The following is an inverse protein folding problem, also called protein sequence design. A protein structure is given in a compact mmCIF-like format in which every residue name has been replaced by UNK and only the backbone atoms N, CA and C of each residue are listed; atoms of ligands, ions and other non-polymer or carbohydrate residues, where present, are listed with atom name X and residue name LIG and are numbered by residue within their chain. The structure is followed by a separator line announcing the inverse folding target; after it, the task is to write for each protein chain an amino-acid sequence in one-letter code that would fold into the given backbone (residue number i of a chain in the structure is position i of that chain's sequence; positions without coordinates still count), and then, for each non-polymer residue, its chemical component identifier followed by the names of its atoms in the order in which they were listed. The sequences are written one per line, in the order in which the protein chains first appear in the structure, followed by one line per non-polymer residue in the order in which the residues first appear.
data_IF_516721874030
#
_entry.id   IF_516721874030
#
_cell.length_a   1.000
_cell.length_b   1.000
_cell.length_c   1.000
_cell.angle_alpha   90.00
_cell.angle_beta   90.00
_cell.angle_gamma   90.00
#
_symmetry.space_group_name_H-M   'P 1'
#
loop_
_entity.id
_entity.type
_entity.pdbx_description
1 polymer ?
#
# COMPACT_ATOMS: atom_id res chain seq x y z
N UNK A 1 4.50 -18.52 -5.39
CA UNK A 1 3.46 -17.28 -4.71
C UNK A 1 2.56 -16.66 -6.50
N UNK A 2 1.12 -16.81 -5.57
CA UNK A 2 0.62 -16.78 -6.82
C UNK A 2 -0.37 -15.04 -6.23
N UNK A 3 -0.08 -13.95 -7.50
CA UNK A 3 -0.39 -12.54 -7.57
C UNK A 3 -1.26 -12.46 -8.26
N UNK A 4 -2.29 -11.49 -7.71
CA UNK A 4 -3.50 -11.09 -8.50
C UNK A 4 -3.40 -11.00 -9.68
N UNK A 5 -3.85 -11.39 -11.01
CA UNK A 5 -3.45 -11.01 -12.46
C UNK A 5 -4.68 -9.64 -12.10
N UNK A 6 -4.45 -8.63 -12.49
CA UNK A 6 -5.67 -6.97 -12.76
C UNK A 6 -6.04 -7.09 -14.42
N UNK A 7 -7.33 -6.96 -14.70
CA UNK A 7 -7.53 -6.80 -15.79
C UNK A 7 -7.90 -5.23 -15.91
N UNK A 8 -7.91 -4.72 -17.30
CA UNK A 8 -8.23 -3.20 -17.50
C UNK A 8 -9.37 -2.81 -16.85
N UNK A 9 -10.87 -3.79 -16.30
CA UNK A 9 -12.10 -2.80 -15.41
C UNK A 9 -11.20 -2.90 -13.88
N UNK A 10 -10.75 -3.51 -13.64
CA UNK A 10 -10.46 -3.33 -12.16
C UNK A 10 -9.16 -2.20 -12.11
N UNK A 11 -8.45 -2.09 -13.01
CA UNK A 11 -7.28 -0.81 -13.42
C UNK A 11 -8.24 0.44 -12.94
N UNK A 12 -9.36 0.38 -14.21
CA UNK A 12 -10.74 1.52 -14.42
C UNK A 12 -11.44 1.76 -12.75
N UNK A 13 -11.56 0.49 -12.33
CA UNK A 13 -12.26 1.20 -10.54
C UNK A 13 -11.02 1.50 -9.92
N UNK A 14 -10.23 1.45 -9.85
CA UNK A 14 -9.50 2.50 -8.79
C UNK A 14 -9.25 4.25 -8.91
N UNK A 15 -9.68 4.46 -10.58
CA UNK A 15 -9.89 6.10 -10.42
C UNK A 15 -11.02 6.90 -9.68
N UNK A 16 -10.83 7.61 -8.66
CA UNK A 16 -11.51 8.70 -7.95
C UNK A 16 -12.64 9.21 -8.63
N UNK A 17 -12.74 8.80 -9.68
CA UNK A 17 -13.59 9.63 -10.24
C UNK A 17 -15.04 8.15 -10.38
N UNK A 18 -14.85 6.91 -10.11
CA UNK A 18 -15.89 6.05 -9.87
C UNK A 18 -16.05 6.08 -8.52
N UNK A 19 -15.44 6.40 -7.14
CA UNK A 19 -15.69 6.30 -5.74
C UNK A 19 -16.48 7.08 -5.60
N UNK A 20 -18.14 6.83 -5.09
CA UNK A 20 -19.06 7.60 -4.74
C UNK A 20 -18.82 7.52 -3.37
N UNK A 21 -17.95 7.38 -2.55
CA UNK A 21 -17.80 7.20 -0.91
C UNK A 21 -17.54 8.43 -0.63
N UNK A 22 -17.12 9.44 -1.27
CA UNK A 22 -17.14 10.94 -0.82
C UNK A 22 -18.61 11.61 -1.05
N UNK A 23 -19.58 11.35 -1.35
CA UNK A 23 -20.85 11.55 -1.75
C UNK A 23 -21.64 11.22 0.02
N UNK A 24 -21.06 9.98 0.44
CA UNK A 24 -21.68 9.98 2.10
C UNK A 24 -21.11 10.04 3.21
N UNK A 25 -19.52 9.87 2.69
CA UNK A 25 -18.43 10.13 4.22
C UNK A 25 -17.57 11.52 4.38
N UNK A 26 -18.04 12.54 5.59
CA UNK A 26 -17.56 13.64 5.71
C UNK A 26 -16.21 13.30 6.24
N UNK A 27 -15.13 13.37 4.94
CA UNK A 27 -13.31 13.70 5.44
C UNK A 27 -12.98 13.06 6.29
N UNK A 28 -12.72 11.64 5.79
CA UNK A 28 -11.44 10.55 6.28
C UNK A 28 -11.37 10.89 5.00
N UNK A 29 -9.57 11.34 4.97
CA UNK A 29 -9.14 11.10 3.84
C UNK A 29 -9.04 9.53 3.76
N UNK A 30 -8.93 9.16 2.33
CA UNK A 30 -8.26 8.09 1.46
C UNK A 30 -7.33 7.45 1.67
N UNK A 31 -7.73 6.09 2.92
CA UNK A 31 -5.77 5.53 3.40
C UNK A 31 -5.51 4.74 2.55
N UNK A 32 -5.76 4.90 1.33
CA UNK A 32 -4.90 3.85 0.30
C UNK A 32 -4.16 5.13 -0.72
N UNK A 33 -2.51 4.32 -0.92
CA UNK A 33 -1.91 4.81 -1.51
C UNK A 33 -1.39 3.21 -2.41
N UNK A 34 -1.35 4.21 -3.79
CA UNK A 34 -0.65 3.30 -4.98
C UNK A 34 0.36 3.94 -5.65
N UNK A 35 1.56 2.78 -6.36
CA UNK A 35 2.50 3.28 -7.27
C UNK A 35 2.54 1.98 -8.02
N UNK A 36 3.47 1.93 -9.16
CA UNK A 36 3.39 1.15 -10.23
C UNK A 36 4.84 0.92 -10.28
N UNK A 37 5.13 -0.05 -10.13
CA UNK A 37 6.45 -0.71 -10.29
C UNK A 37 6.94 -1.78 -11.38
N UNK A 38 7.98 -1.71 -12.28
CA UNK A 38 8.74 -2.58 -13.43
C UNK A 38 9.68 -3.43 -12.47
N UNK A 39 9.56 -3.87 -11.22
CA UNK A 39 10.14 -4.99 -10.59
C UNK A 39 9.41 -6.46 -10.46
N UNK A 40 9.93 -7.47 -9.92
CA UNK A 40 9.51 -8.88 -10.22
C UNK A 40 8.68 -8.78 -8.89
N UNK A 41 7.26 -9.38 -8.49
CA UNK A 41 6.95 -9.14 -7.77
C UNK A 41 7.80 -9.68 -5.68
N UNK A 42 8.78 -10.70 -6.51
CA UNK A 42 9.73 -11.23 -5.49
C UNK A 42 10.66 -9.72 -4.85
N UNK A 43 11.10 -9.61 -5.68
CA UNK A 43 11.89 -7.90 -5.91
C UNK A 43 11.39 -7.12 -5.00
N UNK A 44 9.70 -6.45 -5.36
CA UNK A 44 8.67 -5.44 -4.86
C UNK A 44 8.86 -6.12 -2.90
N UNK A 45 8.78 -7.84 -2.90
CA UNK A 45 8.08 -8.03 -1.33
C UNK A 45 9.34 -8.09 -0.46
N UNK A 46 11.13 -8.41 -1.00
CA UNK A 46 11.77 -8.30 -0.60
C UNK A 46 12.01 -7.03 0.27
N UNK A 47 11.61 -5.61 -0.36
CA UNK A 47 12.17 -4.43 -0.74
C UNK A 47 10.99 -3.61 0.45
N UNK A 48 9.96 -4.39 0.04
CA UNK A 48 8.91 -4.55 2.00
C UNK A 48 9.68 -4.94 3.04
N UNK A 49 9.91 -6.06 2.69
CA UNK A 49 10.89 -6.67 4.32
C UNK A 49 11.66 -5.66 4.73
N UNK A 50 12.89 -4.81 4.12
CA UNK A 50 13.54 -4.28 4.50
C UNK A 50 13.03 -3.00 4.54
N UNK A 51 12.03 -2.42 4.06
CA UNK A 51 11.30 -0.81 4.59
C UNK A 51 10.47 -1.18 6.14
N UNK A 52 10.17 -2.60 5.88
CA UNK A 52 9.40 -2.71 7.44
C UNK A 52 10.53 -3.01 8.21
N UNK A 53 11.82 -3.53 8.39
CA UNK A 53 12.80 -3.63 9.43
C UNK A 53 13.76 -2.36 9.95
N UNK A 54 13.96 -1.18 8.34
CA UNK A 54 14.16 -0.21 9.00
C UNK A 54 13.47 0.77 9.72
N UNK A 55 12.49 0.85 9.15
CA UNK A 55 10.86 1.60 9.90
C UNK A 55 10.05 0.98 11.33
N UNK A 56 11.29 0.08 11.75
CA UNK A 56 10.69 -0.59 12.80
C UNK A 56 9.32 -1.21 12.46
N UNK A 57 8.49 -2.11 12.04
CA UNK A 57 7.69 -2.52 11.46
C UNK A 57 7.85 -4.09 11.64
N UNK A 58 6.12 -4.45 11.82
CA UNK A 58 6.33 -6.25 12.17
C UNK A 58 5.54 -6.39 10.88
N UNK A 59 6.19 -7.17 9.76
CA UNK A 59 5.11 -8.35 9.23
C UNK A 59 4.58 -9.47 9.86
N UNK A 60 3.16 -9.35 9.64
CA UNK A 60 2.33 -10.34 10.34
C UNK A 60 1.56 -11.90 9.66
N UNK A 61 1.77 -10.90 7.73
CA UNK A 61 1.36 -12.24 6.86
C UNK A 61 1.91 -12.01 5.84
N UNK A 62 2.09 -12.76 5.09
CA UNK A 62 2.55 -12.92 3.52
C UNK A 62 2.17 -14.16 3.12
N UNK A 63 1.02 -14.07 2.11
CA UNK A 63 0.32 -14.69 1.31
C UNK A 63 -0.43 -14.25 0.03
N UNK A 64 -0.21 -14.74 -1.03
CA UNK A 64 -1.65 -14.31 -1.70
C UNK A 64 -0.80 -12.89 -2.80
N UNK A 65 0.08 -12.91 -2.86
CA UNK A 65 0.68 -11.18 -3.04
C UNK A 65 0.28 -9.89 -1.85
N UNK A 66 -0.16 -10.38 -0.77
CA UNK A 66 -0.70 -9.33 0.42
C UNK A 66 0.63 -9.67 1.19
N UNK A 67 0.94 -8.54 1.78
CA UNK A 67 1.95 -8.39 3.11
C UNK A 67 1.05 -7.45 4.07
N UNK A 68 0.79 -7.99 5.28
CA UNK A 68 0.11 -7.24 6.21
C UNK A 68 1.34 -6.62 7.26
N UNK A 69 1.50 -5.48 7.48
CA UNK A 69 2.17 -4.61 8.27
C UNK A 69 1.81 -4.17 9.66
N UNK A 70 2.45 -4.18 10.58
CA UNK A 70 2.03 -3.57 11.96
C UNK A 70 3.02 -2.36 12.40
N UNK A 71 2.66 -1.37 13.01
CA UNK A 71 3.07 -0.87 14.14
C UNK A 71 3.97 -1.61 15.04
N UNK A 72 4.79 -0.97 16.07
CA UNK A 72 5.18 -2.24 17.27
C UNK A 72 4.97 -1.08 18.56
N UNK A 73 4.27 -0.09 18.37
CA UNK A 73 3.78 1.05 19.59
C UNK A 73 2.26 1.34 19.52
N UNK A 74 1.21 1.25 20.04
CA UNK A 74 0.00 1.32 20.43
C UNK A 74 -0.07 3.34 20.25
N UNK A 75 -0.74 3.81 19.08
CA UNK A 75 -1.06 4.95 18.51
C UNK A 75 -2.35 5.73 19.40
N UNK A 76 -2.55 6.98 19.19
CA UNK A 76 -4.33 7.52 19.43
C UNK A 76 -5.50 7.01 18.97
N UNK A 77 -5.59 5.76 18.44
CA UNK A 77 -6.51 5.14 17.58
C UNK A 77 -6.11 3.96 17.76
N UNK A 78 -5.45 2.67 18.57
CA UNK A 78 -4.85 1.70 18.59
C UNK A 78 -3.74 1.90 17.91
N UNK A 79 -3.21 0.30 17.29
CA UNK A 79 -1.71 -0.42 16.68
C UNK A 79 -2.05 0.20 15.71
N UNK A 80 -1.20 1.36 14.89
CA UNK A 80 -1.42 1.12 13.03
C UNK A 80 -1.01 -0.40 12.45
N UNK A 81 -1.82 -0.56 11.43
CA UNK A 81 -2.37 -1.51 10.80
C UNK A 81 -2.57 -1.02 9.45
N UNK A 82 -1.66 -1.79 8.25
CA UNK A 82 -2.32 -1.91 6.84
C UNK A 82 -1.75 -2.95 5.86
N UNK A 83 -2.21 -3.30 4.67
CA UNK A 83 -2.18 -4.05 3.82
C UNK A 83 -1.68 -3.46 2.89
N UNK A 84 -0.30 -4.30 2.29
CA UNK A 84 0.09 -4.12 0.76
C UNK A 84 -0.15 -5.27 0.19
N UNK A 85 -1.07 -4.69 -0.99
CA UNK A 85 -1.32 -5.67 -1.84
C UNK A 85 -0.71 -5.70 -3.18
N UNK A 86 -0.08 -6.72 -3.53
CA UNK A 86 0.58 -6.57 -5.31
C UNK A 86 -0.18 -7.30 -6.21
N UNK A 87 -0.18 -6.79 -7.16
CA UNK A 87 -1.09 -7.24 -8.71
C UNK A 87 -0.50 -7.25 -9.55
N UNK A 88 -0.35 -8.14 -10.66
CA UNK A 88 -0.12 -8.45 -11.86
C UNK A 88 -0.49 -7.58 -13.00
N UNK A 89 -0.03 -6.92 -13.67
CA UNK A 89 -0.65 -6.39 -14.89
C UNK A 89 -0.37 -6.48 -15.78
N UNK A 90 1.24 -7.14 -15.90
CA UNK A 90 2.10 -8.46 -16.80
C UNK A 90 3.19 -8.70 -16.01
N UNK A 91 4.00 -9.83 -16.58
CA UNK A 91 5.31 -10.23 -15.82
C UNK A 91 6.45 -9.29 -15.41
N UNK A 92 6.39 -7.87 -16.15
CA UNK A 92 7.06 -7.16 -15.82
C UNK A 92 6.67 -5.94 -14.68
N UNK A 93 5.21 -5.60 -15.31
CA UNK A 93 4.48 -4.68 -13.76
C UNK A 93 3.32 -4.98 -13.15
N UNK A 94 3.84 -4.37 -12.04
CA UNK A 94 2.82 -4.37 -11.28
C UNK A 94 2.56 -3.18 -10.24
N UNK A 95 0.87 -3.37 -10.03
CA UNK A 95 0.49 -2.30 -9.33
C UNK A 95 0.39 -2.83 -7.70
N UNK A 96 0.94 -1.64 -6.85
CA UNK A 96 0.96 -1.77 -5.31
C UNK A 96 -0.08 -1.04 -4.77
N UNK A 97 -0.62 -1.75 -3.90
CA UNK A 97 -1.71 -0.72 -2.61
C UNK A 97 -1.43 -0.87 -2.19
N UNK A 98 -1.68 0.01 -1.31
CA UNK A 98 -1.57 -0.23 0.46
C UNK A 98 -2.59 0.61 1.22
N UNK A 99 -3.17 -0.20 1.65
CA UNK A 99 -4.69 0.17 2.85
C UNK A 99 -4.23 0.08 4.11
N UNK A 100 -4.56 1.24 4.69
CA UNK A 100 -4.72 1.34 6.18
C UNK A 100 -5.52 0.44 6.50
N UNK A 101 -5.95 -0.57 7.70
CA UNK A 101 -6.55 -1.49 8.05
C UNK A 101 -7.18 -1.26 9.98
N UNK A 102 -6.15 -0.35 10.43
CA UNK A 102 -6.28 0.23 11.60
C UNK A 102 -5.13 1.12 12.03
N UNK A 103 -5.42 1.61 13.26
CA UNK A 103 -5.14 2.68 14.29
C UNK A 103 -5.38 4.01 13.70
N UNK A 104 -4.64 5.23 14.04
CA UNK A 104 -4.48 6.98 13.31
C UNK A 104 -4.03 7.32 11.90
N UNK A 105 -5.00 7.88 11.32
CA UNK A 105 -4.78 8.68 10.20
C UNK A 105 -3.90 9.11 9.52
N UNK A 106 -3.75 10.25 10.75
CA UNK A 106 -2.42 11.12 10.41
C UNK A 106 -0.94 10.69 11.24
N UNK A 107 -1.16 9.56 11.91
CA UNK A 107 0.08 8.77 11.92
C UNK A 107 0.62 7.85 10.88
N UNK A 108 -0.51 7.41 10.27
CA UNK A 108 -0.50 6.57 8.76
C UNK A 108 0.09 7.16 7.98
N UNK A 109 -0.24 8.55 7.32
CA UNK A 109 -0.15 9.38 6.59
C UNK A 109 1.43 9.63 6.66
N UNK A 110 1.70 10.49 8.30
CA UNK A 110 3.07 10.67 8.66
C UNK A 110 4.08 9.56 8.16
N UNK A 111 4.10 8.51 8.54
CA UNK A 111 4.68 7.38 8.16
C UNK A 111 4.47 6.84 6.27
N UNK A 112 3.73 6.75 6.09
CA UNK A 112 3.51 6.98 4.45
C UNK A 112 5.03 7.81 3.82
N UNK A 113 4.83 9.35 4.00
CA UNK A 113 4.96 10.16 3.53
C UNK A 113 6.94 10.14 3.71
N UNK A 114 6.93 10.20 5.42
CA UNK A 114 8.45 10.21 5.55
C UNK A 114 9.26 9.59 5.78
N UNK A 115 8.74 7.83 5.64
CA UNK A 115 8.94 6.50 6.18
C UNK A 115 8.96 5.96 4.19
N UNK A 116 7.89 5.76 4.34
CA UNK A 116 7.30 4.42 3.21
C UNK A 116 7.95 4.85 2.07
N UNK A 117 7.21 5.97 1.55
CA UNK A 117 7.77 6.89 0.24
C UNK A 117 9.43 6.97 0.10
N UNK A 118 9.99 7.64 0.75
CA UNK A 118 11.73 7.61 0.69
C UNK A 118 11.85 6.15 0.77
N UNK A 119 12.00 5.69 1.00
CA UNK A 119 12.53 3.85 1.41
C UNK A 119 11.91 3.12 0.05
N UNK A 120 10.99 3.68 -0.51
CA UNK A 120 10.77 2.59 -1.83
C UNK A 120 11.14 3.11 -2.75
N UNK A 121 11.76 4.89 -3.28
CA UNK A 121 12.01 5.16 -4.35
C UNK A 121 12.72 4.63 -5.34
N UNK A 122 13.37 3.59 -5.07
CA UNK A 122 14.14 2.47 -6.24
C UNK A 122 13.28 1.18 -6.45
N UNK A 123 12.06 1.23 -6.18
CA UNK A 123 10.94 0.61 -6.66
C UNK A 123 9.57 1.05 -7.26
N UNK A 124 9.68 1.99 -7.17
CA UNK A 124 8.45 3.03 -7.97
C UNK A 124 9.15 3.57 -9.00
N UNK A 125 7.79 3.35 -10.22
CA UNK A 125 7.98 4.09 -11.31
C UNK A 125 7.16 5.43 -11.00
N UNK A 126 5.81 5.27 -10.52
CA UNK A 126 5.01 6.10 -10.38
C UNK A 126 4.04 6.32 -9.37
N UNK A 127 3.57 7.33 -8.30
CA UNK A 127 2.65 7.10 -7.73
C UNK A 127 1.77 7.69 -7.93
N UNK A 128 0.16 7.43 -7.74
CA UNK A 128 -1.26 7.66 -7.98
C UNK A 128 -2.09 7.69 -6.92
N UNK A 129 -3.08 8.73 -6.94
CA UNK A 129 -3.86 9.15 -6.27
C UNK A 129 -3.61 10.23 -4.94
N UNK A 130 -2.33 10.97 -5.04
CA UNK A 130 -1.84 12.07 -4.60
C UNK A 130 -2.97 13.60 -4.99
N UNK A 131 -3.69 13.23 -5.82
CA UNK A 131 -4.45 14.28 -6.22
C UNK A 131 -5.50 15.38 -5.00
#
# INVERSE_FOLDING_TARGET
MSVTNLNAFEIISFSKGFDLSGMFIVKEWRNEARFTSDKSASTIISKLEDVAKALNLRVRKKDNGVVKMQGRKEGRNGVLQFDIEIFEVTTSYHIIEMKQTSGDSLEYRQLLEEGIRPALKDIVLAWHGDE
#
